data_IF_528285703675
#
_entry.id   IF_528285703675
#
_cell.length_a   1.000
_cell.length_b   1.000
_cell.length_c   1.000
_cell.angle_alpha   90.00
_cell.angle_beta   90.00
_cell.angle_gamma   90.00
#
_symmetry.space_group_name_H-M   'P 1'
#
loop_
_entity.id
_entity.type
_entity.pdbx_description
1 polymer ?
#
# COMPACT_ATOMS: atom_id res chain seq x y z
N UNK A 1 13.28 17.48 -0.73
CA UNK A 1 12.08 16.20 0.04
C UNK A 1 13.56 15.45 0.54
N UNK A 2 12.54 14.70 1.88
CA UNK A 2 13.21 13.71 2.08
C UNK A 2 12.99 12.05 1.94
N UNK A 3 13.63 11.44 1.20
CA UNK A 3 13.59 10.24 0.46
C UNK A 3 13.23 8.74 1.67
N UNK A 4 12.15 8.47 2.01
CA UNK A 4 11.98 7.98 3.25
C UNK A 4 12.14 6.32 2.74
N UNK A 5 11.47 5.55 1.28
CA UNK A 5 12.09 4.43 0.81
C UNK A 5 12.94 4.45 -0.25
N UNK A 6 13.78 3.63 -0.59
CA UNK A 6 14.84 3.76 -1.33
C UNK A 6 15.19 2.25 -1.90
N UNK A 7 14.65 1.82 -3.43
CA UNK A 7 15.35 0.62 -4.76
C UNK A 7 16.18 1.06 -5.05
N UNK A 8 17.26 0.07 -4.62
CA UNK A 8 18.54 0.29 -6.23
C UNK A 8 18.81 -1.09 -6.79
N UNK A 9 18.72 -1.17 -7.94
CA UNK A 9 19.23 -2.40 -8.46
C UNK A 9 18.02 -3.87 -8.04
N UNK A 10 17.35 -3.71 -7.36
CA UNK A 10 16.59 -4.83 -6.85
C UNK A 10 15.54 -5.69 -7.77
N UNK A 11 15.94 -6.55 -7.27
CA UNK A 11 15.95 -8.00 -8.24
C UNK A 11 14.97 -8.98 -7.35
N UNK A 12 13.92 -9.37 -7.33
CA UNK A 12 13.28 -10.64 -6.86
C UNK A 12 12.35 -11.87 -7.78
N UNK A 13 11.78 -12.90 -7.15
CA UNK A 13 11.55 -13.41 -7.89
C UNK A 13 10.98 -14.81 -6.83
N UNK A 14 10.92 -15.94 -7.79
CA UNK A 14 10.01 -16.69 -7.22
C UNK A 14 10.27 -18.26 -7.57
N UNK A 15 11.32 -18.80 -6.55
CA UNK A 15 12.23 -20.18 -7.27
C UNK A 15 13.55 -19.52 -8.29
N UNK A 16 13.04 -20.12 -9.43
CA UNK A 16 14.25 -19.62 -10.01
C UNK A 16 13.69 -19.02 -11.20
N UNK A 17 12.31 -17.88 -10.93
CA UNK A 17 11.93 -17.30 -11.39
C UNK A 17 12.52 -15.81 -11.19
N UNK A 18 12.56 -15.06 -11.98
CA UNK A 18 12.88 -13.53 -11.66
C UNK A 18 11.76 -12.87 -12.53
N UNK A 19 11.34 -11.84 -11.49
CA UNK A 19 10.16 -11.47 -11.63
C UNK A 19 10.63 -9.52 -11.67
N UNK A 20 11.40 -9.71 -11.04
CA UNK A 20 11.55 -7.91 -10.74
C UNK A 20 13.16 -7.84 -11.34
N UNK A 21 13.65 -6.94 -12.37
CA UNK A 21 14.91 -6.78 -12.68
C UNK A 21 15.50 -4.92 -12.73
N UNK A 22 16.00 -5.24 -11.83
CA UNK A 22 16.92 -3.73 -11.70
C UNK A 22 15.86 -2.62 -11.45
N UNK A 23 15.15 -3.08 -10.43
CA UNK A 23 14.14 -1.92 -10.34
C UNK A 23 14.56 -0.75 -8.81
N UNK A 24 14.65 0.57 -9.83
CA UNK A 24 15.09 1.82 -9.16
C UNK A 24 13.63 2.34 -8.54
N UNK A 25 13.55 3.15 -7.44
CA UNK A 25 12.44 3.75 -7.02
C UNK A 25 12.97 4.74 -5.50
N UNK A 26 12.20 5.51 -6.06
CA UNK A 26 12.13 6.68 -4.59
C UNK A 26 10.77 6.91 -4.00
N UNK A 27 10.29 6.95 -2.70
CA UNK A 27 9.03 7.07 -2.15
C UNK A 27 9.64 8.36 -0.81
N UNK A 28 8.98 9.55 -1.31
CA UNK A 28 9.40 10.76 -0.35
C UNK A 28 8.50 10.58 1.12
N UNK A 29 8.87 11.37 1.88
CA UNK A 29 8.05 11.43 3.00
C UNK A 29 6.70 12.00 3.14
N UNK A 30 5.75 11.46 3.53
CA UNK A 30 4.31 12.36 3.54
C UNK A 30 4.15 12.63 2.04
N UNK A 31 4.51 11.78 0.93
CA UNK A 31 3.38 11.49 -0.65
C UNK A 31 2.72 10.73 -0.23
N UNK A 32 2.10 10.59 -1.44
CA UNK A 32 1.31 9.44 -2.15
C UNK A 32 2.39 9.37 -3.40
N UNK A 33 3.18 8.18 -3.42
CA UNK A 33 3.65 7.08 -4.56
C UNK A 33 3.04 6.21 -4.94
N UNK A 34 3.03 6.42 -6.47
CA UNK A 34 2.11 5.43 -7.00
C UNK A 34 2.59 4.70 -7.99
N UNK A 35 2.71 3.01 -8.04
CA UNK A 35 2.77 2.46 -8.77
C UNK A 35 1.83 1.72 -10.02
N UNK A 36 1.95 2.10 -11.08
CA UNK A 36 1.08 1.47 -11.87
C UNK A 36 1.63 0.37 -13.22
N UNK A 37 0.94 -0.43 -13.80
CA UNK A 37 1.32 -1.38 -15.01
C UNK A 37 0.32 -2.46 -14.63
N UNK A 38 0.29 -3.38 -15.95
CA UNK A 38 -0.39 -4.17 -16.43
C UNK A 38 -0.48 -5.51 -15.25
N UNK A 39 -1.14 -6.50 -15.15
CA UNK A 39 -1.27 -7.84 -14.57
C UNK A 39 -0.35 -8.35 -15.19
N UNK A 40 0.45 -8.97 -13.66
CA UNK A 40 1.47 -9.38 -14.18
C UNK A 40 2.86 -8.69 -14.14
N UNK A 41 2.85 -7.31 -14.48
CA UNK A 41 4.19 -6.30 -14.53
C UNK A 41 5.16 -6.57 -13.16
N UNK A 42 4.51 -7.17 -12.30
CA UNK A 42 5.68 -7.41 -10.97
C UNK A 42 5.58 -6.57 -9.40
N UNK A 43 4.32 -5.60 -10.03
CA UNK A 43 3.57 -4.82 -8.69
C UNK A 43 4.20 -5.71 -7.41
N UNK A 44 3.10 -6.49 -6.91
CA UNK A 44 2.75 -7.52 -5.97
C UNK A 44 4.03 -8.22 -5.40
N UNK A 45 4.97 -8.28 -6.28
CA UNK A 45 6.23 -8.91 -6.27
C UNK A 45 6.70 -7.71 -5.41
N UNK A 46 7.16 -6.38 -5.90
CA UNK A 46 7.54 -5.72 -5.49
C UNK A 46 6.97 -5.03 -3.74
N UNK A 47 5.55 -5.42 -3.61
CA UNK A 47 4.94 -5.00 -2.43
C UNK A 47 5.62 -6.17 -1.08
N UNK A 48 6.01 -6.95 -1.67
CA UNK A 48 6.30 -8.43 -1.21
C UNK A 48 7.52 -7.83 -0.54
N UNK A 49 8.58 -7.64 -1.38
CA UNK A 49 9.65 -7.67 -1.43
C UNK A 49 10.18 -6.55 -0.70
N UNK A 50 8.97 -5.22 -0.29
CA UNK A 50 9.53 -4.11 0.06
C UNK A 50 8.70 -4.64 1.98
N UNK A 51 7.94 -5.43 1.80
CA UNK A 51 7.49 -5.80 2.76
C UNK A 51 8.37 -6.83 3.91
N UNK A 52 9.40 -7.65 2.88
CA UNK A 52 9.93 -8.26 3.78
C UNK A 52 9.42 -10.09 3.93
N UNK A 53 8.07 -10.17 2.93
CA UNK A 53 7.36 -10.96 2.68
C UNK A 53 7.71 -12.13 1.36
N UNK A 54 8.93 -11.52 0.84
CA UNK A 54 9.19 -12.23 0.00
C UNK A 54 11.02 -11.58 -0.51
N UNK A 55 12.12 -12.60 0.03
CA UNK A 55 13.51 -12.03 -0.29
C UNK A 55 13.69 -11.51 -1.55
N UNK A 56 14.75 -10.86 -2.00
CA UNK A 56 15.13 -10.22 -3.02
C UNK A 56 16.59 -11.19 -3.41
N UNK A 57 16.79 -11.34 -4.44
CA UNK A 57 18.14 -11.92 -4.97
C UNK A 57 19.05 -10.85 -5.34
N UNK A 58 19.06 -9.54 -5.47
CA UNK A 58 19.90 -8.62 -5.90
C UNK A 58 19.44 -7.11 -5.71
N UNK A 59 20.49 -6.53 -5.33
CA UNK A 59 19.96 -5.01 -5.22
C UNK A 59 19.92 -4.80 -3.69
N UNK A 60 19.56 -3.67 -3.43
CA UNK A 60 19.01 -2.92 -2.06
C UNK A 60 17.80 -2.50 -1.82
N UNK A 61 17.25 -2.45 -0.93
CA UNK A 61 16.13 -1.53 -0.02
C UNK A 61 16.34 -0.67 1.19
N UNK A 62 16.77 0.36 1.01
CA UNK A 62 16.75 1.70 2.20
C UNK A 62 14.93 2.06 2.48
N UNK A 63 15.28 2.16 4.06
CA UNK A 63 14.15 2.63 4.79
C UNK A 63 14.66 3.77 5.92
N UNK A 64 14.54 4.72 5.69
CA UNK A 64 14.92 5.84 6.61
C UNK A 64 16.60 5.77 6.56
N UNK A 65 16.84 5.18 5.70
CA UNK A 65 18.45 5.60 5.08
C UNK A 65 18.98 4.69 6.23
N UNK A 66 18.45 3.36 6.24
CA UNK A 66 19.17 1.92 6.73
C UNK A 66 18.84 1.16 5.73
N UNK A 67 19.32 0.26 5.40
CA UNK A 67 19.34 -1.30 4.63
C UNK A 67 18.65 -1.98 5.70
N UNK A 68 17.19 -2.45 4.82
CA UNK A 68 16.28 -3.11 5.37
C UNK A 68 16.65 -4.54 4.83
N UNK A 69 17.17 -4.99 3.48
CA UNK A 69 17.04 -5.83 2.74
C UNK A 69 17.32 -7.57 3.34
N UNK A 70 17.71 -7.71 4.74
CA UNK A 70 17.56 -8.82 5.33
C UNK A 70 16.93 -8.53 6.22
N UNK A 71 16.19 -7.61 6.73
CA UNK A 71 15.08 -7.95 8.06
C UNK A 71 13.80 -8.26 7.77
N UNK A 72 13.14 -9.29 8.51
CA UNK A 72 12.00 -10.21 8.18
C UNK A 72 10.96 -9.15 8.13
N UNK A 73 9.52 -9.68 7.86
CA UNK A 73 8.67 -9.00 7.73
C UNK A 73 8.18 -8.38 9.59
N UNK A 74 7.87 -9.05 10.05
CA UNK A 74 7.96 -8.61 11.78
C UNK A 74 8.75 -7.16 11.89
N UNK A 75 10.09 -7.35 10.97
CA UNK A 75 10.77 -6.07 11.53
C UNK A 75 10.68 -5.33 11.37
N UNK A 76 10.56 -5.14 10.18
CA UNK A 76 10.12 -3.71 8.95
C UNK A 76 8.51 -3.15 9.62
N UNK A 77 7.75 -4.38 9.95
CA UNK A 77 6.57 -3.59 10.52
C UNK A 77 6.87 -2.83 11.52
N UNK A 78 7.96 -3.29 12.58
CA UNK A 78 8.02 -3.12 13.79
C UNK A 78 9.46 -1.05 13.30
N UNK A 79 9.82 -1.16 12.33
CA UNK A 79 10.73 0.05 11.60
C UNK A 79 9.28 0.96 11.22
N UNK A 80 8.02 0.26 11.35
CA UNK A 80 6.83 1.20 10.68
C UNK A 80 6.72 1.16 8.88
N UNK A 81 7.10 -0.29 8.50
CA UNK A 81 6.33 -0.37 6.95
C UNK A 81 5.34 -1.44 7.45
N UNK A 82 4.02 -1.27 6.89
CA UNK A 82 2.87 -1.70 6.99
C UNK A 82 2.03 -2.08 6.14
N UNK A 83 1.66 -3.51 5.62
CA UNK A 83 1.22 -3.91 4.21
C UNK A 83 -0.16 -4.40 3.73
N UNK A 84 -0.76 -3.42 3.32
CA UNK A 84 -2.25 -3.89 3.24
C UNK A 84 -2.58 -4.86 1.79
N UNK A 85 -2.23 -5.95 1.99
CA UNK A 85 -2.27 -6.73 0.63
C UNK A 85 -3.44 -6.95 -0.14
N UNK A 86 -3.29 -7.28 -1.33
CA UNK A 86 -4.97 -7.79 -2.20
C UNK A 86 -5.54 -8.51 -1.55
N UNK A 87 -7.01 -8.86 -1.87
CA UNK A 87 -7.97 -9.87 -1.51
C UNK A 87 -8.05 -9.79 0.01
N UNK A 88 -7.68 -7.97 0.33
CA UNK A 88 -8.34 -7.55 2.15
C UNK A 88 -7.93 -8.33 3.14
N UNK A 89 -7.94 -10.02 3.10
CA UNK A 89 -7.31 -10.76 4.21
C UNK A 89 -7.60 -10.75 5.89
N UNK A 90 -9.07 -10.08 5.77
CA UNK A 90 -9.49 -9.76 6.94
C UNK A 90 -9.78 -11.09 7.96
N UNK A 91 -9.82 -10.94 9.22
CA UNK A 91 -10.34 -12.45 9.64
C UNK A 91 -11.96 -12.43 10.06
N UNK A 92 -12.18 -13.16 9.11
CA UNK A 92 -14.23 -13.28 9.02
C UNK A 92 -15.27 -13.61 10.24
N UNK A 93 -14.03 -14.75 10.98
CA UNK A 93 -14.85 -14.41 12.03
C UNK A 93 -14.76 -13.74 13.39
N UNK A 94 -13.73 -12.84 13.19
CA UNK A 94 -13.81 -11.68 14.10
C UNK A 94 -14.91 -10.41 13.99
N UNK A 95 -15.11 -9.65 15.32
CA UNK A 95 -15.33 -8.18 14.96
C UNK A 95 -14.94 -7.50 14.19
N UNK A 96 -15.30 -6.41 13.66
CA UNK A 96 -14.90 -4.96 13.44
C UNK A 96 -13.45 -4.84 14.51
N UNK A 97 -14.31 -4.22 15.36
CA UNK A 97 -13.20 -3.59 16.77
C UNK A 97 -12.17 -4.99 16.56
N UNK A 98 -12.71 -6.49 17.25
CA UNK A 98 -11.15 -7.48 17.06
C UNK A 98 -9.72 -7.36 16.14
N UNK A 99 -10.44 -7.45 14.62
CA UNK A 99 -9.82 -6.91 13.65
C UNK A 99 -8.87 -5.96 13.50
N UNK A 100 -9.30 -4.83 14.32
CA UNK A 100 -8.60 -3.68 14.34
C UNK A 100 -7.76 -3.78 15.34
N UNK A 101 -7.93 -4.62 16.70
CA UNK A 101 -7.07 -4.31 17.67
C UNK A 101 -5.85 -5.84 17.29
N UNK A 102 -5.96 -6.61 16.48
CA UNK A 102 -4.41 -7.19 15.91
C UNK A 102 -4.21 -6.57 15.15
N UNK A 103 -4.27 -4.97 14.16
CA UNK A 103 -3.36 -4.55 13.55
C UNK A 103 -2.37 -4.06 14.68
N UNK A 104 -2.72 -3.40 16.18
CA UNK A 104 -2.25 -3.02 17.13
C UNK A 104 -0.85 -3.99 17.61
N UNK A 105 -0.44 -5.26 17.09
CA UNK A 105 0.53 -6.14 17.57
C UNK A 105 1.96 -5.34 18.23
N UNK A 106 2.43 -4.66 17.16
CA UNK A 106 3.89 -4.19 17.49
C UNK A 106 4.08 -2.54 19.32
N UNK A 107 4.69 -3.55 19.48
CA UNK A 107 4.73 -2.44 20.97
C UNK A 107 4.66 -1.56 21.10
N UNK A 108 4.77 -0.43 20.11
CA UNK A 108 4.44 1.20 20.03
C UNK A 108 2.68 1.29 19.97
N UNK A 109 2.68 0.43 19.14
CA UNK A 109 0.94 0.62 18.95
C UNK A 109 0.18 0.12 19.96
N UNK A 110 0.38 -1.06 20.54
CA UNK A 110 -0.21 -1.82 21.95
C UNK A 110 -0.16 -0.91 22.64
N UNK A 111 0.21 -0.29 23.19
CA UNK A 111 0.83 0.76 24.13
C UNK A 111 -0.77 1.77 24.40
N UNK A 112 -0.78 1.84 22.48
CA UNK A 112 -1.86 2.78 22.68
C UNK A 112 -3.19 2.66 21.71
N UNK A 113 -3.88 1.22 22.11
CA UNK A 113 -4.68 0.61 21.09
C UNK A 113 -6.06 0.82 21.14
N UNK A 114 -6.18 1.45 22.49
CA UNK A 114 -7.97 1.92 22.47
C UNK A 114 -7.47 3.24 22.04
N UNK A 115 -6.69 3.93 22.23
CA UNK A 115 -6.37 5.55 21.50
C UNK A 115 -6.62 5.34 19.65
N UNK A 116 -6.04 4.59 19.39
CA UNK A 116 -5.76 4.43 17.88
C UNK A 116 -6.68 3.49 17.11
N UNK A 117 -7.86 2.56 18.31
CA UNK A 117 -9.08 2.35 17.52
C UNK A 117 -10.34 3.79 17.60
N UNK A 118 -10.20 4.24 18.42
CA UNK A 118 -10.67 5.65 18.46
C UNK A 118 -10.24 6.39 17.12
N UNK A 119 -9.17 6.57 16.80
CA UNK A 119 -9.09 7.42 15.53
C UNK A 119 -9.44 6.47 14.49
N UNK A 120 -9.20 5.53 14.12
CA UNK A 120 -9.80 4.89 13.42
C UNK A 120 -11.29 4.74 13.49
N UNK A 121 -11.89 4.88 13.86
CA UNK A 121 -13.43 5.03 14.09
C UNK A 121 -13.74 6.57 13.78
N UNK A 122 -12.57 7.69 13.96
CA UNK A 122 -12.86 8.82 13.26
C UNK A 122 -12.31 8.82 11.75
N UNK A 123 -11.88 8.23 11.67
CA UNK A 123 -11.22 8.04 10.17
C UNK A 123 -12.19 7.19 9.21
N UNK A 124 -13.01 6.16 9.86
CA UNK A 124 -13.48 5.20 9.56
C UNK A 124 -14.99 4.99 9.89
N UNK A 125 -15.98 6.17 9.87
CA UNK A 125 -17.19 6.17 10.42
C UNK A 125 -18.15 4.84 10.48
N UNK A 126 -18.26 4.10 9.41
CA UNK A 126 -18.93 2.87 8.47
C UNK A 126 -18.60 1.95 9.97
N UNK A 127 -17.36 2.20 10.08
CA UNK A 127 -16.75 0.65 11.00
C UNK A 127 -17.02 1.12 12.42
N UNK A 128 -16.95 2.03 12.39
CA UNK A 128 -17.71 2.32 14.09
C UNK A 128 -19.30 1.95 13.91
N UNK A 129 -19.88 1.96 13.21
CA UNK A 129 -21.35 1.84 13.05
C UNK A 129 -21.52 0.47 12.83
N UNK A 130 -20.51 -0.44 13.04
CA UNK A 130 -20.43 -2.34 12.81
C UNK A 130 -19.47 -2.65 14.18
N UNK A 131 -18.95 -2.01 14.88
CA UNK A 131 -18.06 -2.14 15.74
C UNK A 131 -18.09 -3.90 16.46
N UNK A 132 -19.28 -4.33 16.36
CA UNK A 132 -19.81 -5.65 16.70
C UNK A 132 -19.83 -6.22 16.26
N UNK A 133 -20.04 -6.40 14.62
CA UNK A 133 -20.24 -6.82 13.43
C UNK A 133 -19.14 -7.48 12.70
N UNK A 134 -19.22 -9.23 12.64
CA UNK A 134 -18.10 -10.10 12.38
C UNK A 134 -17.83 -9.50 10.98
N UNK A 135 -16.59 -9.31 10.34
CA UNK A 135 -15.87 -9.24 9.10
C UNK A 135 -16.62 -10.34 7.92
N UNK A 136 -17.26 -11.22 8.10
CA UNK A 136 -17.53 -12.19 6.52
C UNK A 136 -18.80 -11.01 6.48
N UNK A 137 -20.00 -10.69 7.33
CA UNK A 137 -21.34 -9.88 7.12
C UNK A 137 -20.99 -8.82 6.70
N UNK A 138 -19.70 -8.03 6.32
CA UNK A 138 -19.27 -6.64 5.96
C UNK A 138 -19.52 -6.70 4.17
N UNK A 139 -20.12 -5.73 3.92
CA UNK A 139 -19.83 -5.43 2.16
C UNK A 139 -18.41 -5.51 1.72
N UNK A 140 -18.08 -5.51 0.67
CA UNK A 140 -16.79 -5.79 0.17
C UNK A 140 -15.94 -4.74 0.30
N UNK A 141 -16.53 -3.43 -0.01
CA UNK A 141 -15.92 -1.91 0.36
C UNK A 141 -15.55 -1.85 1.91
N UNK A 142 -16.79 -2.18 2.62
CA UNK A 142 -16.70 -2.40 4.08
C UNK A 142 -15.12 -2.95 4.87
N UNK A 143 -15.02 -4.09 4.00
CA UNK A 143 -14.06 -5.42 4.22
C UNK A 143 -12.73 -4.41 3.97
N UNK A 144 -12.68 -4.09 2.89
CA UNK A 144 -11.49 -2.87 2.15
C UNK A 144 -11.00 -1.84 3.36
N UNK A 145 -12.21 -0.69 3.63
CA UNK A 145 -12.11 0.14 4.56
C UNK A 145 -11.58 -0.76 6.24
N UNK A 146 -12.06 -1.70 6.47
CA UNK A 146 -11.66 -2.55 7.42
C UNK A 146 -10.40 -2.76 7.15
N UNK A 147 -9.62 -3.58 6.57
CA UNK A 147 -7.97 -3.92 6.07
C UNK A 147 -7.20 -2.78 5.65
N UNK A 148 -7.52 -1.48 5.62
CA UNK A 148 -6.93 -0.34 5.47
C UNK A 148 -7.09 0.29 6.96
N UNK A 149 -7.83 0.08 7.52
CA UNK A 149 -7.48 0.68 8.92
C UNK A 149 -7.11 -0.06 9.62
N UNK A 150 -6.84 -1.71 9.75
CA UNK A 150 -6.30 -2.68 10.57
C UNK A 150 -4.57 -2.43 10.20
N UNK A 151 -4.46 -1.84 8.81
CA UNK A 151 -3.35 -1.34 8.78
C UNK A 151 -2.50 -0.43 9.16
N UNK A 152 -3.58 0.38 9.54
CA UNK A 152 -3.29 1.87 10.59
C UNK A 152 -2.89 1.67 11.51
N UNK A 153 -3.86 0.57 12.38
CA UNK A 153 -3.17 0.63 13.56
C UNK A 153 -2.06 -0.07 14.25
N UNK A 154 -1.09 -0.33 13.52
CA UNK A 154 0.03 -0.94 13.65
C UNK A 154 0.83 0.83 14.02
N UNK A 155 0.61 1.99 13.73
CA UNK A 155 1.23 3.39 13.61
C UNK A 155 2.10 3.67 12.58
N UNK A 156 1.73 3.17 11.11
CA UNK A 156 2.87 3.07 9.90
C UNK A 156 3.10 4.48 9.79
N UNK A 157 4.64 4.28 9.89
CA UNK A 157 5.38 5.68 9.16
C UNK A 157 4.77 5.53 7.84
N UNK A 158 5.06 4.23 7.00
CA UNK A 158 4.64 4.12 5.69
C UNK A 158 3.30 3.27 5.09
N UNK A 159 3.07 3.35 4.59
CA UNK A 159 1.67 2.10 4.34
C UNK A 159 1.88 1.52 2.69
N UNK A 160 2.48 0.87 2.68
CA UNK A 160 1.95 -0.24 1.22
C UNK A 160 0.34 -0.65 1.06
N UNK A 161 0.27 -0.33 -0.42
CA UNK A 161 -1.58 -0.75 -0.74
C UNK A 161 -1.19 -1.43 -1.77
N UNK A 162 -1.81 -2.84 -1.90
CA UNK A 162 -1.64 -3.42 -3.12
C UNK A 162 -2.83 -3.63 -3.66
N UNK A 163 -3.16 -3.39 -4.42
CA UNK A 163 -4.77 -3.20 -5.18
C UNK A 163 -5.99 -2.98 -4.82
N UNK A 164 -5.78 -1.93 -3.69
CA UNK A 164 -6.62 -1.98 -2.79
C UNK A 164 -8.42 -1.31 -3.10
N UNK A 165 -7.98 -0.94 -4.68
CA UNK A 165 -9.68 -0.58 -5.51
C UNK A 165 -10.37 -2.15 -6.26
N UNK A 166 -9.74 -2.76 -6.13
CA UNK A 166 -10.13 -4.39 -6.83
C UNK A 166 -11.02 -5.12 -6.22
N UNK A 167 -12.45 -4.46 -7.66
CA UNK A 167 -13.74 -5.48 -7.24
C UNK A 167 -14.81 -4.83 -6.41
N UNK A 168 -14.06 -3.66 -6.04
CA UNK A 168 -15.17 -2.04 -5.55
C UNK A 168 -15.99 -1.80 -6.37
N UNK A 169 -17.24 -1.41 -6.69
CA UNK A 169 -18.02 -0.21 -7.17
C UNK A 169 -17.58 0.75 -6.87
N UNK A 170 -17.63 1.53 -8.80
CA UNK A 170 -17.16 3.09 -8.19
C UNK A 170 -17.29 4.17 -7.31
N UNK A 171 -18.36 4.12 -6.91
CA UNK A 171 -18.79 5.07 -6.17
C UNK A 171 -17.77 4.64 -4.55
N UNK A 172 -17.32 3.18 -4.22
CA UNK A 172 -16.75 2.67 -3.10
C UNK A 172 -14.82 3.01 -3.60
N UNK A 173 -14.44 2.65 -4.84
CA UNK A 173 -13.24 3.20 -5.19
C UNK A 173 -12.98 4.63 -5.16
N UNK A 174 -13.63 5.70 -5.11
CA UNK A 174 -13.87 6.90 -5.22
C UNK A 174 -13.61 7.19 -3.69
N UNK A 175 -14.18 6.93 -2.85
CA UNK A 175 -14.32 6.69 -1.28
C UNK A 175 -12.81 6.49 -0.87
N UNK A 176 -12.34 5.15 -1.05
CA UNK A 176 -10.95 4.59 -1.01
C UNK A 176 -9.81 5.48 -1.23
N UNK A 177 -10.10 5.97 -2.56
CA UNK A 177 -8.88 7.32 -3.16
C UNK A 177 -9.24 8.37 -2.36
N UNK A 178 -10.20 8.82 -1.46
CA UNK A 178 -10.31 10.04 -0.87
C UNK A 178 -9.80 9.41 0.52
N UNK A 179 -10.18 8.46 0.60
CA UNK A 179 -9.75 7.87 2.09
C UNK A 179 -8.12 7.48 2.18
N UNK A 180 -7.44 7.27 1.20
CA UNK A 180 -5.86 7.11 0.61
C UNK A 180 -5.28 9.03 0.97
N UNK A 181 -5.68 9.86 0.64
CA UNK A 181 -5.59 11.00 0.80
C UNK A 181 -5.58 11.41 1.73
N UNK A 182 -6.53 11.24 2.84
CA UNK A 182 -6.93 11.62 4.32
C UNK A 182 -5.65 10.94 5.03
N UNK A 183 -5.45 9.61 5.05
CA UNK A 183 -4.32 8.63 5.27
C UNK A 183 -2.64 9.50 5.25
N UNK A 184 -2.72 9.89 4.15
CA UNK A 184 -1.46 10.77 3.76
C UNK A 184 -1.72 12.14 4.90
N UNK A 185 -2.85 12.87 4.60
CA UNK A 185 -2.92 14.25 5.48
C UNK A 185 -2.84 14.09 7.14
N UNK A 186 -2.54 12.83 7.37
CA UNK A 186 -2.69 12.08 8.45
C UNK A 186 -0.92 12.47 9.04
N UNK A 187 -0.33 12.54 8.25
CA UNK A 187 1.16 12.50 8.13
C UNK A 187 1.98 10.83 7.53
N UNK A 188 0.91 9.94 7.03
CA UNK A 188 1.35 8.61 7.01
C UNK A 188 1.93 8.73 5.38
N UNK A 189 3.05 8.30 5.13
CA UNK A 189 3.48 8.14 3.71
C UNK A 189 2.64 6.73 2.86
N UNK A 190 2.34 7.10 1.66
CA UNK A 190 1.11 6.28 1.10
C UNK A 190 2.41 5.71 -0.05
N UNK A 191 2.28 4.23 -0.07
CA UNK A 191 3.13 3.93 -2.01
C UNK A 191 1.99 2.58 -1.65
N UNK A 192 0.99 3.29 -3.11
CA UNK A 192 -0.35 2.57 -3.85
C UNK A 192 0.52 2.08 -4.95
N UNK A 193 -0.23 0.70 -5.34
CA UNK A 193 -0.27 0.04 -6.13
C UNK A 193 -1.44 -0.26 -6.87
N UNK A 194 -1.71 -0.08 -8.29
CA UNK A 194 -2.88 -0.01 -8.85
C UNK A 194 -3.13 -0.47 -10.37
N UNK A 195 -4.24 -1.12 -10.74
CA UNK A 195 -4.64 -1.27 -12.50
C UNK A 195 -5.24 0.00 -12.73
N UNK A 196 -6.14 0.85 -11.92
CA UNK A 196 -6.84 2.06 -12.49
C UNK A 196 -5.94 2.98 -12.39
N UNK A 197 -5.28 3.28 -13.44
CA UNK A 197 -3.71 3.88 -13.79
C UNK A 197 -4.77 5.49 -13.45
N UNK A 198 -5.98 5.95 -13.61
CA UNK A 198 -6.15 7.28 -13.93
C UNK A 198 -6.66 7.86 -12.77
N UNK A 199 -7.28 7.09 -12.13
CA UNK A 199 -7.61 7.30 -10.47
C UNK A 199 -6.62 7.57 -9.41
N UNK A 200 -5.64 6.19 -9.83
CA UNK A 200 -4.39 6.42 -9.03
C UNK A 200 -3.28 7.69 -9.35
N UNK A 201 -3.43 8.04 -10.70
CA UNK A 201 -2.48 9.07 -11.30
C UNK A 201 -3.00 10.66 -10.85
N UNK A 202 -4.65 10.55 -10.53
CA UNK A 202 -4.68 11.88 -9.89
C UNK A 202 -4.70 12.26 -8.85
N UNK A 203 -4.27 10.84 -7.44
CA UNK A 203 -4.16 11.63 -6.26
C UNK A 203 -2.58 11.57 -5.76
N UNK A 204 -1.68 10.95 -6.94
CA UNK A 204 -0.04 10.49 -6.72
C UNK A 204 0.59 12.21 -6.71
N UNK A 205 1.23 12.17 -5.79
CA UNK A 205 2.58 13.23 -5.88
C UNK A 205 3.51 13.02 -7.13
N UNK A 206 3.60 11.76 -7.05
CA UNK A 206 5.07 10.84 -7.86
C UNK A 206 4.46 9.49 -8.07
N UNK A 207 4.60 9.21 -9.44
CA UNK A 207 4.22 7.64 -9.91
C UNK A 207 5.15 7.34 -11.39
N UNK A 208 5.28 5.61 -10.39
CA UNK A 208 6.25 4.89 -12.01
C UNK A 208 5.33 4.35 -12.85
N UNK A 209 5.89 3.73 -13.67
CA UNK A 209 4.91 3.02 -14.67
C UNK A 209 6.14 1.34 -14.47
N UNK A 210 5.27 0.69 -14.54
CA UNK A 210 6.04 -0.98 -14.65
C UNK A 210 5.53 -1.58 -15.55
N UNK A 211 6.72 -2.28 -16.38
CA UNK A 211 6.22 -3.21 -17.47
C UNK A 211 7.41 -4.62 -17.43
N UNK A 212 6.81 -5.63 -17.19
CA UNK A 212 8.14 -6.89 -17.38
C UNK A 212 9.14 -6.86 -16.09
N UNK A 213 8.57 -6.43 -15.08
CA UNK A 213 9.76 -6.40 -13.67
C UNK A 213 10.21 -5.24 -13.91
N UNK A 214 10.30 -3.87 -15.15
CA UNK A 214 11.31 -3.02 -14.86
C UNK A 214 10.36 -1.63 -14.45
N UNK A 215 10.98 -0.59 -13.73
CA UNK A 215 10.29 0.52 -14.28
C UNK A 215 10.96 1.31 -16.09
N UNK A 216 9.96 1.54 -16.25
CA UNK A 216 9.51 2.22 -17.77
C UNK A 216 9.74 3.80 -17.61
N UNK A 217 8.68 4.07 -16.67
CA UNK A 217 8.63 5.96 -16.64
C UNK A 217 8.34 5.97 -15.58
N UNK A 218 8.54 7.57 -15.02
CA UNK A 218 8.48 8.03 -13.99
C UNK A 218 8.54 9.30 -14.06
N UNK A 219 7.70 10.19 -13.12
CA UNK A 219 6.89 11.14 -12.76
C UNK A 219 5.84 11.95 -11.97
N UNK A 220 5.68 13.03 -11.76
CA UNK A 220 4.61 13.64 -11.07
C UNK A 220 3.12 12.70 -11.99
N UNK A 221 1.74 12.51 -11.22
CA UNK A 221 0.96 11.91 -11.39
C UNK A 221 0.19 12.85 -12.51
N UNK A 222 0.24 13.96 -12.63
CA UNK A 222 -0.02 15.20 -13.56
C UNK A 222 0.53 15.15 -14.56
N UNK A 223 1.99 14.46 -14.66
CA UNK A 223 2.52 14.75 -15.93
C UNK A 223 2.26 13.27 -16.27
N UNK A 224 2.26 12.37 -15.89
CA UNK A 224 1.78 10.83 -16.20
C UNK A 224 0.68 10.68 -16.95
N UNK A 225 -0.49 11.40 -16.59
CA UNK A 225 -1.67 11.97 -16.86
C UNK A 225 -1.56 12.54 -18.55
N UNK A 226 -0.97 13.19 -18.28
CA UNK A 226 -0.86 14.03 -20.13
C UNK A 226 -0.01 13.38 -20.96
N UNK A 227 1.01 12.02 -20.35
CA UNK A 227 1.82 11.27 -21.33
C UNK A 227 1.15 10.72 -22.61
N UNK A 228 1.81 11.18 -23.90
CA UNK A 228 0.84 10.24 -24.75
C UNK A 228 0.87 8.22 -25.25
N UNK A 229 2.20 7.88 -24.75
CA UNK A 229 2.26 6.85 -24.08
C UNK A 229 2.00 6.25 -23.19
N UNK A 230 1.52 6.81 -21.72
CA UNK A 230 0.68 6.33 -20.85
C UNK A 230 -0.65 6.03 -21.19
N UNK A 231 -1.51 7.45 -21.84
CA UNK A 231 -2.99 7.47 -22.74
C UNK A 231 -2.77 6.15 -23.70
N UNK A 232 -2.68 5.96 -24.28
CA UNK A 232 -2.29 4.68 -25.59
C UNK A 232 -2.46 3.33 -24.74
N UNK A 233 -1.30 3.33 -23.25
CA UNK A 233 -0.95 2.21 -23.17
C UNK A 233 -2.38 1.98 -21.63
N UNK A 234 -2.41 2.57 -20.56
CA UNK A 234 -3.16 2.31 -19.74
C UNK A 234 -3.96 3.34 -19.53
N UNK A 235 -4.65 4.51 -20.17
CA UNK A 235 -6.10 4.99 -20.30
C UNK A 235 -6.97 4.98 -21.18
N UNK A 236 -6.70 3.95 -22.32
CA UNK A 236 -7.69 3.61 -23.12
C UNK A 236 -8.43 4.24 -24.42
N UNK A 237 -7.21 5.44 -24.70
CA UNK A 237 -7.67 6.29 -25.67
C UNK A 237 -6.54 5.78 -26.75
#
# INVERSE_FOLDING_TARGET
>A
MTVLLETRDLCAGYGEVAVLHDVDLQVEKGSITALVGSNGAGKTTLMRSISGLLPHSGGHIEFISEDVGNQTADQRVALGISLVPEGRMIFPDFTVEQNLRVGAFVPRARARTDANLERMFELFPRLRERRDQHGETLSGGEQQMLALARGLMSEPTMLLLDEPSLGLAPTITQLMFETVVRVRDSGVTVFIVEQDTRSTLEIADHAYVMENGRIVLSGTGAKLLTDDSVKQAYLGF
#
